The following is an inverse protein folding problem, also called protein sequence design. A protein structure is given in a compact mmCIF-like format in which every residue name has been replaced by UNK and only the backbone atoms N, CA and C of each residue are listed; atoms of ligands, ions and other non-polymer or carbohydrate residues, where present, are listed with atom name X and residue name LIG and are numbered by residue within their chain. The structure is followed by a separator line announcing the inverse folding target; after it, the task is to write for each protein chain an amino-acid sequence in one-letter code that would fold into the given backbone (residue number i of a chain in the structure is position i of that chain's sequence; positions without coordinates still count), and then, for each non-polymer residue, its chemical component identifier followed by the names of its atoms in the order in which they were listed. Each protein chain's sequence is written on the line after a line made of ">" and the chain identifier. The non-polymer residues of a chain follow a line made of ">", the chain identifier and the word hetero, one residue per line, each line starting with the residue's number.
data_IF_928627465764
#
_entry.id   IF_928627465764
#
_cell.length_a   1.000
_cell.length_b   1.000
_cell.length_c   1.000
_cell.angle_alpha   90.00
_cell.angle_beta   90.00
_cell.angle_gamma   90.00
#
_symmetry.space_group_name_H-M   'P 1'
#
loop_
_entity.id
_entity.type
_entity.pdbx_description
1 polymer ?
#
# COMPACT_ATOMS: atom_id res chain seq x y z
N UNK A 1 15.30 3.59 -10.33
CA UNK A 1 13.68 2.97 -9.27
C UNK A 1 14.08 2.73 -8.35
N UNK A 2 13.43 3.81 -7.13
CA UNK A 2 13.38 3.29 -6.49
C UNK A 2 12.76 2.28 -5.51
N UNK A 3 13.38 1.35 -5.11
CA UNK A 3 12.96 -0.64 -4.88
C UNK A 3 12.24 -0.05 -2.85
N UNK A 4 12.45 0.90 -2.70
CA UNK A 4 12.00 1.44 -0.97
C UNK A 4 10.90 2.35 -1.58
N UNK A 5 9.51 2.32 -1.54
CA UNK A 5 8.63 3.65 -1.57
C UNK A 5 7.99 3.39 -0.30
N UNK A 6 6.60 4.41 -0.08
CA UNK A 6 5.80 4.22 1.10
C UNK A 6 4.58 3.01 0.82
N UNK A 7 4.76 2.56 -0.37
CA UNK A 7 3.48 1.94 -1.27
C UNK A 7 4.51 0.42 -0.88
N UNK A 8 5.55 -0.08 -0.35
CA UNK A 8 6.38 -0.89 -0.11
C UNK A 8 6.02 -1.55 1.38
N UNK A 9 4.86 -0.39 2.04
CA UNK A 9 4.58 -1.09 3.55
C UNK A 9 4.33 -2.30 3.81
N UNK A 10 2.70 -2.46 2.92
CA UNK A 10 1.97 -3.85 3.04
C UNK A 10 2.78 -5.15 3.15
N UNK A 11 3.92 -4.77 1.80
CA UNK A 11 4.69 -6.00 1.47
C UNK A 11 5.81 -6.23 2.35
N UNK A 12 6.26 -5.81 3.30
CA UNK A 12 6.89 -5.35 4.19
C UNK A 12 6.57 -5.81 5.46
N UNK A 13 5.52 -4.97 5.70
CA UNK A 13 4.38 -6.09 6.92
C UNK A 13 3.77 -7.58 6.64
N UNK A 14 3.75 -7.49 5.55
CA UNK A 14 3.49 -9.26 5.35
C UNK A 14 4.55 -10.16 5.35
N UNK A 15 5.52 -9.73 5.04
CA UNK A 15 6.66 -10.40 5.55
C UNK A 15 7.14 -10.73 7.00
N UNK A 16 7.23 -9.69 7.75
CA UNK A 16 7.60 -9.90 9.02
C UNK A 16 6.36 -10.76 9.27
N UNK A 17 5.30 -10.38 8.92
CA UNK A 17 4.03 -11.25 10.01
C UNK A 17 4.31 -12.91 9.68
N UNK A 18 4.64 -13.17 7.98
CA UNK A 18 4.81 -14.76 7.84
C UNK A 18 5.85 -15.17 8.20
N UNK A 19 7.19 -14.31 9.01
CA UNK A 19 8.28 -14.58 9.30
C UNK A 19 7.92 -15.31 10.60
N UNK A 20 6.81 -14.56 11.72
CA UNK A 20 6.48 -14.62 12.94
C UNK A 20 5.72 -15.92 13.05
N UNK A 21 4.61 -15.80 12.28
CA UNK A 21 3.52 -17.22 11.73
C UNK A 21 4.91 -18.74 11.78
N UNK A 22 5.85 -18.15 11.32
CA UNK A 22 6.60 -19.48 10.85
C UNK A 22 7.12 -20.02 12.12
N UNK A 23 7.80 -19.07 13.08
CA UNK A 23 8.50 -19.40 14.10
C UNK A 23 7.83 -19.57 14.72
N UNK A 24 6.55 -19.02 15.09
CA UNK A 24 5.69 -19.49 16.01
C UNK A 24 4.88 -21.05 15.86
N UNK A 25 4.15 -21.39 14.70
CA UNK A 25 4.18 -22.63 14.28
C UNK A 25 5.23 -23.70 14.56
N UNK A 26 6.53 -23.40 14.19
CA UNK A 26 8.09 -24.54 14.12
C UNK A 26 7.79 -24.36 16.07
N UNK A 27 7.32 -23.50 17.16
CA UNK A 27 7.50 -23.99 18.63
C UNK A 27 6.56 -24.48 18.83
N UNK A 28 5.85 -25.00 18.84
CA UNK A 28 4.61 -26.03 19.21
C UNK A 28 3.73 -25.86 20.05
N UNK A 29 3.54 -24.91 20.33
CA UNK A 29 2.73 -23.96 21.44
C UNK A 29 2.54 -22.52 20.89
N UNK A 30 0.77 -22.49 20.46
CA UNK A 30 0.16 -21.47 20.46
C UNK A 30 -0.20 -20.57 21.08
N UNK A 31 -0.55 -21.36 22.22
CA UNK A 31 -1.44 -20.59 23.59
C UNK A 31 -0.98 -19.28 24.02
N UNK A 32 -1.88 -18.38 24.38
CA UNK A 32 -1.44 -17.43 24.81
C UNK A 32 -1.00 -16.06 23.57
N UNK A 33 -0.59 -16.41 22.46
CA UNK A 33 0.55 -16.21 21.51
C UNK A 33 -0.07 -15.46 19.99
N UNK A 34 -1.83 -15.91 20.05
CA UNK A 34 -3.07 -15.17 19.61
C UNK A 34 -3.25 -14.00 19.59
N UNK A 35 -3.36 -13.96 20.57
CA UNK A 35 -4.47 -12.18 20.89
C UNK A 35 -2.27 -11.10 21.04
N UNK A 36 -1.34 -11.70 21.31
CA UNK A 36 -0.35 -10.48 20.56
C UNK A 36 -0.19 -10.28 19.01
N UNK A 37 -0.34 -11.91 18.52
CA UNK A 37 -0.26 -11.87 17.03
C UNK A 37 -1.80 -10.93 16.23
N UNK A 38 -2.67 -10.87 16.56
CA UNK A 38 -4.00 -10.18 16.54
C UNK A 38 -3.62 -8.88 16.84
N UNK A 39 -3.49 -8.07 17.88
CA UNK A 39 -2.72 -6.80 18.31
C UNK A 39 -1.64 -6.27 17.32
N UNK A 40 -0.94 -7.16 16.78
CA UNK A 40 0.16 -6.42 15.78
C UNK A 40 -0.38 -6.32 14.43
N UNK A 41 -1.45 -7.52 13.92
CA UNK A 41 -2.05 -7.43 12.38
C UNK A 41 -2.66 -5.82 12.69
N UNK A 42 -3.75 -5.26 13.53
CA UNK A 42 -4.44 -4.72 14.07
C UNK A 42 -3.34 -3.05 13.96
N UNK A 43 -2.10 -3.05 14.60
CA UNK A 43 -1.50 -1.89 14.26
C UNK A 43 -0.87 -2.08 13.08
N UNK A 44 -0.78 -2.71 12.37
CA UNK A 44 -0.19 -2.85 10.60
C UNK A 44 -0.95 -2.10 9.97
N UNK A 45 -2.55 -2.69 10.40
CA UNK A 45 -3.58 -2.31 9.34
C UNK A 45 -3.96 -0.71 9.46
N UNK A 46 -4.04 -0.16 11.08
CA UNK A 46 -4.23 0.48 11.69
C UNK A 46 -2.74 1.66 11.26
N UNK A 47 -1.12 2.20 11.23
CA UNK A 47 -0.59 2.22 10.61
C UNK A 47 -0.94 2.38 9.23
N UNK A 48 -1.10 1.57 8.04
CA UNK A 48 -0.80 1.68 6.84
C UNK A 48 -2.53 2.61 6.37
N UNK A 49 -3.55 2.53 7.31
CA UNK A 49 -5.14 3.60 7.03
C UNK A 49 -4.59 4.59 7.54
N UNK A 50 -3.65 4.96 8.77
CA UNK A 50 -3.14 6.38 9.00
C UNK A 50 -2.23 7.23 8.22
N UNK A 51 -0.70 6.29 7.64
CA UNK A 51 0.27 6.86 6.99
C UNK A 51 -0.08 6.60 5.00
N UNK A 52 -1.07 5.94 5.01
CA UNK A 52 -1.52 5.39 3.61
C UNK A 52 -1.34 6.50 2.42
N UNK A 53 -0.40 6.67 1.48
CA UNK A 53 -0.47 7.92 0.58
C UNK A 53 -1.83 7.87 -0.06
N UNK A 54 -2.08 9.15 0.01
CA UNK A 54 -3.67 8.86 -0.40
C UNK A 54 -3.44 9.27 -2.26
N UNK A 55 -4.23 9.21 -2.92
CA UNK A 55 -4.57 9.92 -3.83
C UNK A 55 -4.02 11.60 -4.23
N UNK A 56 -3.22 12.08 -4.28
CA UNK A 56 -3.27 13.48 -4.08
C UNK A 56 -4.27 14.50 -4.87
N UNK A 57 -4.65 15.41 -4.41
CA UNK A 57 -6.15 16.05 -5.21
C UNK A 57 -5.75 16.59 -6.40
N UNK A 58 -4.71 16.48 -7.01
CA UNK A 58 -4.35 16.66 -8.43
C UNK A 58 -4.78 15.45 -9.66
N UNK A 59 -4.99 14.12 -8.76
CA UNK A 59 -5.43 12.92 -9.29
C UNK A 59 -6.90 12.97 -10.38
N UNK A 60 -7.65 14.15 -9.77
CA UNK A 60 -9.00 13.83 -10.65
C UNK A 60 -8.59 14.21 -11.65
N UNK A 61 -7.57 15.03 -12.21
CA UNK A 61 -7.78 15.43 -13.27
C UNK A 61 -6.85 14.22 -14.33
N UNK A 62 -6.25 13.71 -13.58
CA UNK A 62 -5.66 12.68 -14.25
C UNK A 62 -6.21 11.54 -14.74
N UNK A 63 -7.31 11.25 -14.09
CA UNK A 63 -8.43 10.06 -14.16
C UNK A 63 -9.01 10.77 -15.31
N UNK A 64 -9.32 11.98 -15.15
CA UNK A 64 -10.46 11.88 -16.57
C UNK A 64 -9.46 12.53 -17.72
N UNK A 65 -8.40 12.15 -17.86
CA UNK A 65 -7.16 12.37 -18.61
C UNK A 65 -6.98 10.62 -19.11
N UNK A 66 -6.70 10.05 -18.48
CA UNK A 66 -6.68 8.45 -18.65
C UNK A 66 -7.98 7.78 -19.15
N UNK A 67 -9.18 8.42 -19.13
CA UNK A 67 -10.37 7.96 -19.70
C UNK A 67 -10.32 8.70 -21.32
N UNK A 68 -9.73 9.76 -21.26
CA UNK A 68 -10.16 10.47 -22.25
C UNK A 68 -8.81 9.53 -23.41
N UNK A 69 -7.43 8.89 -22.81
CA UNK A 69 -6.49 8.63 -23.54
C UNK A 69 -6.86 6.97 -24.12
N UNK A 70 -7.76 6.11 -23.37
CA UNK A 70 -8.72 4.84 -23.18
C UNK A 70 -9.70 4.57 -24.20
N UNK A 71 -10.42 5.67 -24.50
CA UNK A 71 -11.15 6.01 -25.85
C UNK A 71 -11.03 5.72 -27.20
N UNK A 72 -9.71 5.27 -27.74
CA UNK A 72 -9.35 5.21 -28.69
C UNK A 72 -8.62 5.96 -29.82
N UNK A 73 -9.68 7.50 -29.25
CA UNK A 73 -9.17 8.91 -30.05
C UNK A 73 -8.03 9.02 -29.61
N UNK A 74 -7.62 10.07 -30.80
CA UNK A 74 -6.27 10.69 -30.26
C UNK A 74 -7.06 12.40 -29.21
N UNK A 75 -5.68 11.55 -28.60
CA UNK A 75 -5.95 13.06 -27.49
C UNK A 75 -4.72 13.89 -27.27
N UNK A 76 -5.11 15.14 -27.20
CA UNK A 76 -3.84 15.87 -27.47
C UNK A 76 -3.87 16.63 -25.56
N UNK A 77 -2.57 16.52 -25.02
CA UNK A 77 -2.44 16.73 -23.69
C UNK A 77 -1.11 18.03 -23.87
N UNK A 78 -2.01 18.91 -23.22
CA UNK A 78 -0.95 20.41 -23.56
C UNK A 78 -0.37 20.39 -21.95
N UNK A 79 0.74 20.19 -21.26
CA UNK A 79 1.03 20.36 -19.93
C UNK A 79 1.55 22.00 -19.91
N UNK A 80 0.76 22.88 -19.46
CA UNK A 80 0.65 24.21 -19.21
C UNK A 80 1.20 24.47 -18.09
N UNK A 81 2.44 24.77 -17.74
CA UNK A 81 3.60 25.45 -16.92
C UNK A 81 3.29 27.06 -16.44
N UNK A 82 2.97 27.53 -15.49
CA UNK A 82 2.74 28.57 -15.13
C UNK A 82 4.34 29.34 -15.04
N UNK A 83 5.35 28.26 -14.92
CA UNK A 83 6.73 28.50 -15.01
C UNK A 83 7.60 28.34 -15.83
#
# INVERSE_FOLDING_TARGET
>A
MQLINQYSFPFLAGVIILILAGILLRRGGTDGLLVPLAAMLMGFLFAFWLFSPGASPETSEAASVEDAIGSGKAVLLEFQSPY
#
